data_IF_817987406086
#
_entry.id   IF_817987406086
#
_cell.length_a   1.000
_cell.length_b   1.000
_cell.length_c   1.000
_cell.angle_alpha   90.00
_cell.angle_beta   90.00
_cell.angle_gamma   90.00
#
_symmetry.space_group_name_H-M   'P 1'
#
loop_
_entity.id
_entity.type
_entity.pdbx_description
1 polymer ?
#
# COMPACT_ATOMS: atom_id res chain seq x y z
N UNK A 1 106.12 17.03 4.03
CA UNK A 1 106.23 15.30 4.20
C UNK A 1 105.08 15.28 3.37
N UNK A 2 104.31 14.59 2.28
CA UNK A 2 104.59 13.89 1.92
C UNK A 2 103.05 13.42 1.60
N UNK A 3 102.08 13.67 0.79
CA UNK A 3 102.03 13.41 -0.81
C UNK A 3 101.14 11.67 -0.85
N UNK A 4 99.81 12.10 -1.46
CA UNK A 4 99.04 10.97 -2.61
C UNK A 4 98.38 9.64 -2.40
N UNK A 5 97.52 9.82 -2.68
CA UNK A 5 97.30 8.92 -3.59
C UNK A 5 96.17 7.78 -2.59
N UNK A 6 95.38 7.06 -3.10
CA UNK A 6 94.69 6.32 -4.38
C UNK A 6 93.01 6.22 -4.30
N UNK A 7 91.81 6.66 -5.54
CA UNK A 7 90.62 5.67 -6.49
C UNK A 7 90.61 4.30 -5.78
N UNK A 8 89.32 4.61 -5.84
CA UNK A 8 88.41 3.13 -5.77
C UNK A 8 86.67 3.35 -6.48
N UNK A 9 86.46 3.66 -7.94
CA UNK A 9 85.33 2.85 -8.19
C UNK A 9 84.99 1.59 -8.39
N UNK A 10 83.82 0.75 -7.90
CA UNK A 10 83.15 -0.15 -8.67
C UNK A 10 81.79 -0.36 -7.67
N UNK A 11 80.56 -0.37 -7.87
CA UNK A 11 79.91 -1.13 -9.12
C UNK A 11 78.60 -0.28 -8.86
N UNK A 12 78.38 -0.65 -10.32
CA UNK A 12 76.82 -0.21 -10.66
C UNK A 12 75.69 -1.17 -10.06
N UNK A 13 74.50 -0.56 -9.56
CA UNK A 13 72.94 -1.38 -9.82
C UNK A 13 72.45 -0.77 -8.27
N UNK A 14 71.36 -0.44 -8.28
CA UNK A 14 69.88 -0.92 -9.41
C UNK A 14 69.03 -0.07 -8.64
N UNK A 15 68.20 0.17 -9.60
CA UNK A 15 66.90 0.68 -9.45
C UNK A 15 65.47 0.15 -8.44
N UNK A 16 64.92 1.08 -8.00
CA UNK A 16 63.61 1.04 -7.45
C UNK A 16 62.97 1.51 -6.19
N UNK A 17 62.52 2.71 -6.77
CA UNK A 17 61.49 3.41 -5.94
C UNK A 17 60.08 2.70 -5.94
N UNK A 18 60.40 1.85 -5.15
CA UNK A 18 58.24 1.20 -4.20
C UNK A 18 58.58 2.13 -3.53
N UNK A 19 57.15 2.94 -3.29
CA UNK A 19 56.33 3.37 -2.50
C UNK A 19 55.67 2.21 -2.22
N UNK A 20 55.78 1.31 -0.98
CA UNK A 20 54.66 0.55 -0.86
C UNK A 20 53.15 1.08 -0.90
N UNK A 21 52.48 0.04 -1.77
CA UNK A 21 50.92 0.15 -1.42
C UNK A 21 50.53 0.81 -0.48
N UNK A 22 50.08 1.54 0.03
CA UNK A 22 49.14 1.90 0.85
C UNK A 22 47.36 1.03 -0.14
N UNK A 23 46.92 -0.04 0.23
CA UNK A 23 46.06 -0.07 -0.15
C UNK A 23 45.34 -0.25 0.98
N UNK A 24 44.85 1.27 1.44
CA UNK A 24 43.52 1.89 2.15
C UNK A 24 42.58 1.88 1.04
N UNK A 25 41.57 0.98 1.20
CA UNK A 25 40.40 1.20 0.65
C UNK A 25 39.49 2.33 0.51
N UNK A 26 40.56 3.29 -0.12
CA UNK A 26 40.23 5.09 -0.20
C UNK A 26 38.66 4.94 -1.38
N UNK A 27 37.53 4.12 -0.75
CA UNK A 27 36.36 4.99 -0.87
C UNK A 27 35.92 6.51 -0.99
N UNK A 28 35.90 6.17 -2.60
CA UNK A 28 36.00 8.11 -2.14
C UNK A 28 34.82 9.33 -1.37
N UNK A 29 35.05 10.07 -0.93
CA UNK A 29 34.00 10.25 0.04
C UNK A 29 32.67 10.71 -0.68
N UNK A 30 32.42 10.31 -2.02
CA UNK A 30 31.43 10.18 -2.74
C UNK A 30 30.53 9.09 -2.81
N UNK A 31 31.33 7.75 -2.79
CA UNK A 31 30.95 6.37 -2.84
C UNK A 31 30.34 6.28 -1.83
N UNK A 32 30.51 7.11 -0.55
CA UNK A 32 29.83 6.73 0.71
C UNK A 32 28.22 7.27 1.35
N UNK A 33 28.26 8.72 0.44
CA UNK A 33 27.36 9.15 0.32
C UNK A 33 26.22 9.23 -0.76
N UNK A 34 26.87 8.21 -1.78
CA UNK A 34 25.52 7.62 -2.73
C UNK A 34 25.15 5.62 -2.48
N UNK A 35 26.06 5.24 -1.14
CA UNK A 35 25.68 3.76 -0.27
C UNK A 35 24.77 4.38 0.75
N UNK A 36 25.00 5.41 1.20
CA UNK A 36 23.74 5.96 2.12
C UNK A 36 22.30 6.49 1.79
N UNK A 37 22.61 7.14 0.26
CA UNK A 37 21.14 7.61 -0.25
C UNK A 37 20.63 6.38 -0.74
N UNK A 38 21.20 5.24 -1.38
CA UNK A 38 20.26 4.22 -1.40
C UNK A 38 19.96 3.10 -0.61
N UNK A 39 20.74 3.08 0.74
CA UNK A 39 19.71 2.51 1.43
C UNK A 39 18.85 3.38 2.44
N UNK A 40 18.66 4.95 2.06
CA UNK A 40 17.91 5.23 2.51
C UNK A 40 16.44 5.42 1.37
N UNK A 41 16.78 5.51 0.60
CA UNK A 41 15.88 5.00 -0.81
C UNK A 41 14.78 3.74 -0.55
N UNK A 42 15.79 2.77 -0.28
CA UNK A 42 15.64 1.49 -0.23
C UNK A 42 14.43 1.20 0.80
N UNK A 43 14.44 2.11 2.21
CA UNK A 43 14.21 1.63 3.21
C UNK A 43 12.73 3.06 3.10
N UNK A 44 12.84 3.94 2.08
CA UNK A 44 11.64 4.59 1.90
C UNK A 44 10.71 3.84 1.08
N UNK A 45 11.02 3.29 0.26
CA UNK A 45 10.32 2.67 -1.30
C UNK A 45 9.84 1.29 -0.26
N UNK A 46 10.52 0.32 0.63
CA UNK A 46 9.84 -0.67 1.17
C UNK A 46 8.92 -0.44 2.52
N UNK A 47 8.98 0.98 3.28
CA UNK A 47 7.81 1.56 4.14
C UNK A 47 6.80 2.14 3.03
N UNK A 48 6.76 2.60 1.55
CA UNK A 48 5.86 3.17 0.96
C UNK A 48 4.59 1.88 0.60
N UNK A 49 5.40 0.03 0.26
CA UNK A 49 5.48 -0.74 -0.34
C UNK A 49 4.51 -1.12 0.98
N UNK A 50 5.33 -1.57 1.96
CA UNK A 50 4.50 -1.72 3.50
C UNK A 50 2.85 -1.45 4.03
N UNK A 51 2.70 0.32 3.15
CA UNK A 51 1.71 0.97 3.84
C UNK A 51 0.25 0.60 2.59
N UNK A 52 1.06 0.44 1.67
CA UNK A 52 0.25 -0.11 0.40
C UNK A 52 -0.44 -1.27 0.61
N UNK A 53 0.49 -2.60 1.27
CA UNK A 53 -0.76 -3.26 1.27
C UNK A 53 -1.09 -3.59 2.73
N UNK A 54 -1.20 -2.70 3.39
CA UNK A 54 -1.71 -1.96 4.27
C UNK A 54 -3.32 -2.09 4.82
N UNK A 55 -3.27 -1.03 3.71
CA UNK A 55 -4.16 -0.12 2.99
C UNK A 55 -5.21 -1.00 2.02
N UNK A 56 -4.32 -2.32 1.31
CA UNK A 56 -5.11 -3.26 0.55
C UNK A 56 -6.26 -4.12 1.10
N UNK A 57 -5.06 -5.26 2.10
CA UNK A 57 -5.71 -5.66 2.99
C UNK A 57 -6.76 -5.18 4.10
N UNK A 58 -6.86 -3.76 3.98
CA UNK A 58 -7.50 -3.13 5.02
C UNK A 58 -9.12 -3.15 4.43
N UNK A 59 -8.84 -2.94 3.06
CA UNK A 59 -9.94 -2.36 1.28
C UNK A 59 -10.99 -4.07 1.39
N UNK A 60 -9.92 -5.20 1.52
CA UNK A 60 -10.50 -6.55 1.12
C UNK A 60 -11.37 -6.91 2.74
N UNK A 61 -10.48 -6.94 3.95
CA UNK A 61 -10.96 -6.47 5.17
C UNK A 61 -12.44 -5.97 5.17
N UNK A 62 -12.81 -4.71 4.79
CA UNK A 62 -13.94 -4.14 4.90
C UNK A 62 -14.97 -4.57 4.04
N UNK A 63 -14.56 -4.86 2.76
CA UNK A 63 -15.58 -5.24 1.66
C UNK A 63 -15.92 -6.82 2.05
N UNK A 64 -15.30 -8.14 2.72
CA UNK A 64 -15.88 -9.24 2.94
C UNK A 64 -17.10 -8.57 4.24
N UNK A 65 -16.56 -7.87 5.02
CA UNK A 65 -17.73 -7.39 6.04
C UNK A 65 -18.57 -7.20 5.70
N UNK A 66 -18.63 -6.20 4.56
CA UNK A 66 -19.65 -5.40 4.24
C UNK A 66 -20.81 -6.76 3.34
N UNK A 67 -20.40 -7.83 2.50
CA UNK A 67 -20.54 -8.72 1.78
C UNK A 67 -21.22 -9.60 2.47
N UNK A 68 -20.71 -9.94 3.45
CA UNK A 68 -20.92 -10.98 4.53
C UNK A 68 -22.74 -10.11 5.54
N UNK A 69 -22.35 -9.05 6.00
CA UNK A 69 -23.17 -8.25 6.32
C UNK A 69 -24.72 -7.98 5.20
N UNK A 70 -24.01 -7.83 3.90
CA UNK A 70 -25.45 -7.40 3.02
C UNK A 70 -26.16 -9.20 2.66
N UNK A 71 -25.39 -10.40 2.57
CA UNK A 71 -26.01 -11.06 3.06
C UNK A 71 -27.14 -11.99 4.02
N UNK A 72 -26.43 -11.43 5.14
CA UNK A 72 -27.15 -11.49 6.49
C UNK A 72 -28.14 -10.69 6.70
N UNK A 73 -28.55 -9.81 6.26
CA UNK A 73 -29.30 -8.56 5.98
C UNK A 73 -30.56 -9.03 4.78
N UNK A 74 -30.06 -9.69 3.27
CA UNK A 74 -30.90 -10.30 2.78
C UNK A 74 -31.74 -11.41 3.45
N UNK A 75 -30.66 -12.55 3.95
CA UNK A 75 -31.96 -13.62 4.52
C UNK A 75 -32.58 -13.39 5.39
N UNK A 76 -32.26 -12.46 6.16
CA UNK A 76 -33.55 -12.12 7.48
C UNK A 76 -34.61 -11.12 6.51
N UNK A 77 -34.40 -10.51 5.49
CA UNK A 77 -35.80 -9.76 4.94
C UNK A 77 -36.59 -11.20 3.94
N UNK A 78 -35.95 -12.32 3.04
CA UNK A 78 -36.48 -13.19 3.01
C UNK A 78 -37.08 -14.26 3.84
N UNK A 79 -36.51 -14.39 4.84
CA UNK A 79 -36.85 -15.15 5.86
C UNK A 79 -38.38 -14.31 6.57
N UNK A 80 -38.64 -13.16 6.55
CA UNK A 80 -39.73 -12.55 7.11
C UNK A 80 -40.73 -12.26 6.11
N UNK A 81 -40.06 -12.05 4.79
CA UNK A 81 -41.21 -11.30 3.61
C UNK A 81 -42.17 -13.46 3.58
N UNK A 82 -41.41 -14.67 4.03
CA UNK A 82 -41.89 -15.95 4.06
C UNK A 82 -42.38 -16.41 4.97
N UNK A 83 -42.49 -15.86 6.07
CA UNK A 83 -43.23 -16.11 7.53
C UNK A 83 -44.19 -15.23 7.38
N UNK A 84 -44.43 -14.07 6.83
CA UNK A 84 -45.32 -12.94 6.16
C UNK A 84 -46.44 -13.64 5.31
N UNK A 85 -46.00 -14.18 4.28
CA UNK A 85 -46.30 -14.60 3.06
C UNK A 85 -47.44 -16.25 3.46
N UNK A 86 -46.71 -16.77 4.23
CA UNK A 86 -47.07 -18.11 4.80
C UNK A 86 -48.57 -18.00 5.93
N UNK A 87 -48.57 -16.34 6.53
CA UNK A 87 -49.41 -16.22 7.58
C UNK A 87 -50.65 -15.60 6.88
N UNK A 88 -50.50 -15.20 5.94
CA UNK A 88 -51.46 -14.57 4.69
C UNK A 88 -51.84 -15.48 3.81
N UNK A 89 -51.38 -16.59 3.53
CA UNK A 89 -52.24 -17.64 2.65
C UNK A 89 -52.65 -18.51 3.91
N UNK A 90 -52.48 -19.06 5.17
CA UNK A 90 -53.09 -19.57 5.78
C UNK A 90 -53.93 -18.73 6.57
N UNK A 91 -54.52 -17.35 6.49
CA UNK A 91 -55.42 -16.97 7.06
C UNK A 91 -56.59 -16.62 5.61
N UNK A 92 -56.10 -16.51 4.40
CA UNK A 92 -56.66 -16.62 3.30
C UNK A 92 -57.92 -17.88 2.93
N UNK A 93 -56.34 -19.21 3.65
CA UNK A 93 -57.36 -20.26 3.42
C UNK A 93 -58.69 -20.73 4.64
N UNK A 94 -58.30 -20.21 5.46
CA UNK A 94 -59.01 -19.98 6.69
C UNK A 94 -60.65 -19.22 6.32
N UNK A 95 -60.24 -18.37 5.84
CA UNK A 95 -61.36 -17.34 5.22
C UNK A 95 -62.39 -17.43 3.84
N UNK A 96 -61.68 -18.23 3.13
CA UNK A 96 -62.30 -19.32 1.74
C UNK A 96 -63.00 -20.35 2.54
N UNK A 97 -62.44 -21.22 3.62
CA UNK A 97 -63.13 -22.09 4.55
C UNK A 97 -64.49 -21.69 5.15
N UNK A 98 -64.55 -20.74 5.44
CA UNK A 98 -65.33 -20.12 6.29
C UNK A 98 -66.61 -19.15 5.47
N UNK A 99 -66.49 -19.00 3.57
CA UNK A 99 -67.62 -18.86 2.48
C UNK A 99 -67.53 -16.99 2.48
N UNK A 100 -66.01 -16.68 2.90
CA UNK A 100 -65.61 -15.08 2.89
C UNK A 100 -64.04 -14.89 1.93
N UNK A 101 -65.29 -15.24 0.77
CA UNK A 101 -64.06 -15.39 -0.56
C UNK A 101 -63.32 -13.98 -1.01
N UNK A 102 -64.52 -13.02 -0.34
CA UNK A 102 -63.80 -11.28 -0.63
C UNK A 102 -62.91 -11.14 0.00
N UNK A 103 -62.82 -11.47 1.61
CA UNK A 103 -61.81 -11.53 2.13
C UNK A 103 -60.67 -12.25 1.67
N UNK A 104 -60.72 -13.32 1.92
CA UNK A 104 -59.38 -14.62 1.43
C UNK A 104 -58.54 -13.48 0.04
N UNK A 105 -59.33 -13.17 -1.22
CA UNK A 105 -58.50 -12.67 -2.59
C UNK A 105 -57.56 -11.26 -1.57
N UNK A 106 -58.42 -10.26 -0.46
CA UNK A 106 -57.92 -9.31 -0.07
C UNK A 106 -56.82 -9.32 0.44
N UNK A 107 -56.66 -11.14 1.34
CA UNK A 107 -55.25 -11.35 1.84
C UNK A 107 -54.40 -11.84 1.25
N UNK A 108 -54.73 -12.28 -0.30
CA UNK A 108 -53.70 -12.84 -1.15
C UNK A 108 -53.06 -11.66 -1.85
N UNK A 109 -54.20 -10.89 -2.35
CA UNK A 109 -53.19 -9.41 -2.88
C UNK A 109 -52.77 -8.51 -1.95
N UNK A 110 -52.83 -8.54 -0.65
CA UNK A 110 -51.90 -8.34 0.47
C UNK A 110 -50.86 -9.31 0.52
N UNK A 111 -50.41 -10.39 0.75
CA UNK A 111 -49.40 -11.21 0.31
C UNK A 111 -48.75 -10.73 -1.21
N UNK A 112 -48.64 -10.18 -1.88
CA UNK A 112 -48.38 -10.35 -3.41
C UNK A 112 -47.64 -8.94 -2.76
N UNK A 113 -48.55 -7.76 -2.25
CA UNK A 113 -48.01 -6.64 -2.03
C UNK A 113 -46.83 -6.96 -0.91
N UNK A 114 -47.14 -7.85 -0.13
CA UNK A 114 -45.73 -7.87 0.88
C UNK A 114 -44.64 -8.12 0.35
N UNK A 115 -44.85 -8.97 -0.55
CA UNK A 115 -43.55 -9.38 -1.05
C UNK A 115 -43.05 -8.96 -2.45
N UNK A 116 -43.89 -7.83 -3.49
CA UNK A 116 -42.64 -6.95 -3.94
C UNK A 116 -42.58 -5.75 -3.07
N UNK A 117 -42.92 -5.15 -2.16
CA UNK A 117 -42.02 -4.49 -0.97
C UNK A 117 -41.17 -5.39 -0.57
N UNK A 118 -40.65 -6.19 -0.08
CA UNK A 118 -39.84 -7.11 0.81
C UNK A 118 -38.47 -7.02 -0.67
N UNK A 119 -38.69 -7.41 -1.89
CA UNK A 119 -37.85 -7.54 -3.02
C UNK A 119 -37.09 -6.43 -3.38
N UNK A 120 -37.99 -5.32 -3.39
CA UNK A 120 -37.59 -4.09 -3.22
C UNK A 120 -36.42 -3.68 -2.63
N UNK A 121 -37.07 -4.29 -1.16
CA UNK A 121 -36.10 -3.85 -0.10
C UNK A 121 -34.84 -4.14 -0.18
N UNK A 122 -34.80 -5.48 -0.66
CA UNK A 122 -33.64 -6.48 -1.01
C UNK A 122 -33.30 -5.92 -2.25
N UNK A 123 -33.18 -5.14 -3.10
CA UNK A 123 -32.52 -4.65 -4.27
C UNK A 123 -31.98 -2.90 -3.29
N UNK A 124 -32.91 -2.33 -2.76
CA UNK A 124 -32.29 -1.06 -2.43
C UNK A 124 -31.09 -1.58 -1.22
N UNK A 125 -30.94 -2.58 -0.49
CA UNK A 125 -30.29 -3.23 0.44
C UNK A 125 -28.91 -3.05 -0.14
N UNK A 126 -29.40 -3.77 -1.56
CA UNK A 126 -28.12 -4.51 -2.15
C UNK A 126 -27.42 -3.40 -2.93
N UNK A 127 -28.21 -2.17 -3.62
CA UNK A 127 -27.38 -0.83 -3.98
C UNK A 127 -26.73 -0.28 -2.99
N UNK A 128 -27.70 0.10 -1.68
CA UNK A 128 -26.80 0.88 -0.74
C UNK A 128 -25.30 0.01 -0.42
N UNK A 129 -25.34 -1.19 -0.35
CA UNK A 129 -23.65 -1.59 -0.16
C UNK A 129 -22.68 -1.63 -1.15
N UNK A 130 -23.59 -1.73 -2.37
CA UNK A 130 -22.56 -1.65 -3.82
C UNK A 130 -21.70 -0.28 -3.73
N UNK A 131 -22.60 1.10 -3.69
CA UNK A 131 -22.25 2.27 -3.50
C UNK A 131 -21.60 2.70 -2.16
N UNK A 132 -21.85 1.77 -1.28
CA UNK A 132 -20.56 1.91 -0.01
C UNK A 132 -19.27 1.26 0.07
N UNK A 133 -19.13 0.33 -0.49
CA UNK A 133 -18.26 -0.66 -0.87
C UNK A 133 -17.49 0.34 -2.13
N UNK A 134 -17.74 0.91 -3.15
CA UNK A 134 -17.08 1.77 -4.38
C UNK A 134 -16.71 3.22 -2.93
N UNK A 135 -17.33 3.86 -2.32
CA UNK A 135 -17.31 4.94 -1.70
C UNK A 135 -15.44 4.61 -0.42
N UNK A 136 -15.29 3.21 -0.33
CA UNK A 136 -14.57 3.02 0.38
C UNK A 136 -13.00 2.48 -0.52
N UNK A 137 -13.53 1.97 -1.57
CA UNK A 137 -12.57 1.38 -2.77
C UNK A 137 -11.56 2.74 -2.73
N UNK A 138 -12.70 4.07 -3.52
CA UNK A 138 -12.21 5.22 -4.02
C UNK A 138 -11.08 5.58 -2.61
N UNK A 139 -12.12 6.10 -1.73
CA UNK A 139 -10.89 6.10 -0.50
C UNK A 139 -9.54 6.00 -0.16
N UNK A 140 -9.39 4.86 -0.13
CA UNK A 140 -8.15 3.98 -0.15
C UNK A 140 -7.40 4.02 -1.31
N UNK A 141 -7.79 3.92 -2.73
CA UNK A 141 -6.85 4.31 -4.13
C UNK A 141 -6.45 5.85 -3.17
N UNK A 142 -7.38 6.40 -3.26
CA UNK A 142 -7.03 8.04 -3.29
C UNK A 142 -6.20 8.01 -1.89
N UNK A 143 -5.96 7.09 -1.16
CA UNK A 143 -4.99 7.24 0.32
C UNK A 143 -3.73 6.73 -0.16
N UNK A 144 -3.41 5.42 -0.81
CA UNK A 144 -2.88 5.02 -1.80
C UNK A 144 -1.98 6.12 -2.42
N UNK A 145 -2.69 6.82 -3.57
CA UNK A 145 -1.92 7.79 -4.53
C UNK A 145 -1.26 9.11 -3.52
N UNK A 146 -1.92 9.13 -2.32
CA UNK A 146 -1.31 10.27 -1.66
C UNK A 146 -0.15 9.43 -1.22
N UNK A 147 -0.25 8.10 -0.33
CA UNK A 147 0.88 7.47 0.06
C UNK A 147 2.12 8.05 -1.16
N UNK A 148 2.16 7.18 -1.72
CA UNK A 148 2.97 6.89 -2.95
C UNK A 148 3.32 8.41 -3.50
N UNK A 149 2.69 9.62 -3.74
CA UNK A 149 3.30 11.32 -3.66
C UNK A 149 3.97 11.39 -3.03
N UNK A 150 4.27 11.11 -1.86
CA UNK A 150 4.52 12.05 -0.50
C UNK A 150 6.02 10.71 -0.43
N UNK A 151 6.09 9.31 -0.73
CA UNK A 151 7.08 8.76 -1.01
C UNK A 151 8.20 9.21 -2.15
N UNK A 152 7.63 9.68 -3.26
CA UNK A 152 8.08 9.81 -4.31
C UNK A 152 9.04 11.52 -3.93
N UNK A 153 8.30 12.07 -3.71
CA UNK A 153 8.93 13.86 -3.34
C UNK A 153 9.66 13.54 -2.29
N UNK A 154 9.70 12.61 -1.15
CA UNK A 154 10.59 12.44 0.01
C UNK A 154 12.21 11.79 -0.51
N UNK A 155 11.67 10.85 -1.67
CA UNK A 155 12.83 10.33 -2.33
C UNK A 155 13.76 10.91 -3.43
N UNK A 156 13.08 12.07 -3.72
CA UNK A 156 13.71 13.01 -4.64
C UNK A 156 14.20 13.98 -3.84
N UNK A 157 13.95 14.35 -2.36
CA UNK A 157 14.64 15.31 -1.18
C UNK A 157 15.93 14.38 -0.97
N UNK A 158 16.11 13.18 -0.61
CA UNK A 158 16.78 12.49 -0.39
C UNK A 158 18.35 12.24 -1.10
N UNK A 159 17.81 12.02 -2.24
CA UNK A 159 18.20 12.66 -3.56
C UNK A 159 18.96 13.45 -4.15
N UNK A 160 18.51 14.64 -3.94
CA UNK A 160 18.91 15.75 -4.70
C UNK A 160 20.21 16.24 -3.22
N UNK A 161 20.04 15.45 -2.19
CA UNK A 161 21.00 15.87 -0.68
C UNK A 161 22.12 15.01 -0.84
N UNK A 162 22.04 13.66 -1.49
CA UNK A 162 23.18 13.30 -1.25
C UNK A 162 23.90 13.85 -2.01
N UNK A 163 23.24 13.89 -3.60
CA UNK A 163 23.76 14.70 -5.12
C UNK A 163 24.83 16.10 -4.81
N UNK A 164 23.93 16.83 -3.55
CA UNK A 164 25.28 18.00 -3.18
C UNK A 164 26.08 17.83 -2.10
N UNK A 165 25.70 16.71 -1.96
CA UNK A 165 26.83 16.13 -0.93
C UNK A 165 27.85 15.40 -1.49
N UNK A 166 27.86 14.66 -2.26
CA UNK A 166 28.62 14.70 -3.22
C UNK A 166 29.73 15.32 -4.33
N UNK A 167 29.12 16.43 -4.76
CA UNK A 167 29.70 17.42 -5.05
C UNK A 167 30.49 18.40 -4.23
N UNK A 168 30.32 18.20 -2.77
CA UNK A 168 31.16 19.05 -1.92
C UNK A 168 31.91 19.00 -1.50
N UNK A 169 32.09 17.29 -1.33
CA UNK A 169 33.25 16.26 -0.97
C UNK A 169 34.47 16.36 -1.63
N UNK A 170 34.73 17.13 -2.69
CA UNK A 170 36.49 17.00 -3.12
C UNK A 170 36.77 18.10 -3.14
N UNK A 171 36.81 19.35 -2.50
CA UNK A 171 36.89 20.82 -2.04
C UNK A 171 37.45 20.62 -0.69
N UNK A 172 37.37 19.44 0.21
CA UNK A 172 37.56 20.06 1.15
C UNK A 172 39.50 19.28 1.54
N UNK A 173 39.95 18.89 0.57
CA UNK A 173 41.55 18.49 1.13
C UNK A 173 42.51 19.52 -0.21
N UNK A 174 41.95 21.00 -0.57
CA UNK A 174 43.23 21.91 -0.75
C UNK A 174 43.31 23.11 -0.03
N UNK A 175 42.95 23.17 1.04
CA UNK A 175 42.24 24.26 2.06
C UNK A 175 43.61 23.98 2.86
N UNK A 176 44.67 23.24 2.86
CA UNK A 176 45.41 23.36 4.16
C UNK A 176 47.15 22.78 3.81
N UNK A 177 47.27 23.61 3.08
CA UNK A 177 48.79 23.99 2.57
C UNK A 177 48.93 25.35 1.98
N UNK A 178 48.78 25.83 3.04
CA UNK A 178 49.83 27.52 2.50
C UNK A 178 50.42 27.71 3.99
#
# INVERSE_FOLDING_TARGET
MNARNTLGYTLVATLLAAPLLATSALAAPGDRWDEAGDRINERVDRRGETINERLDNRGERINERMDTRGEAINDRLDSRGERANTRLDEAAERAAAAGKDGFAQRLDNKGDRVENRTDRRGDLAENRWDRRGDRIENRLDNRGDRAENRWDRRGDRIDNRMDHRGERAPHRHQRRHR
#
